data_IF_629030904806
#
_entry.id   IF_629030904806
#
_cell.length_a   1.000
_cell.length_b   1.000
_cell.length_c   1.000
_cell.angle_alpha   90.00
_cell.angle_beta   90.00
_cell.angle_gamma   90.00
#
_symmetry.space_group_name_H-M   'P 1'
#
loop_
_entity.id
_entity.type
_entity.pdbx_description
1 polymer ?
#
# COMPACT_ATOMS: atom_id res chain seq x y z
N UNK A 1 -15.09 32.02 11.04
CA UNK A 1 -14.38 32.09 9.28
C UNK A 1 -12.86 32.77 9.72
N UNK A 2 -11.93 32.12 9.60
CA UNK A 2 -10.79 32.30 9.18
C UNK A 2 -10.40 32.94 8.52
N UNK A 3 -9.15 34.71 8.57
CA UNK A 3 -8.98 35.72 7.52
C UNK A 3 -7.29 35.50 7.53
N UNK A 4 -7.28 35.71 5.99
CA UNK A 4 -5.40 36.06 5.89
C UNK A 4 -5.40 36.72 4.63
N UNK A 5 -4.52 37.98 4.91
CA UNK A 5 -4.02 38.61 3.87
C UNK A 5 -3.33 38.06 3.06
N UNK A 6 -3.70 38.66 1.64
CA UNK A 6 -2.55 38.65 0.74
C UNK A 6 -1.52 38.97 0.42
N UNK A 7 -0.64 38.22 0.35
CA UNK A 7 0.52 39.49 0.40
C UNK A 7 1.00 40.08 -1.43
N UNK A 8 1.87 41.29 -1.30
CA UNK A 8 2.26 42.09 -2.23
C UNK A 8 2.66 40.55 -3.68
N UNK A 9 3.31 39.61 -3.04
CA UNK A 9 3.75 38.90 -4.17
C UNK A 9 2.53 37.30 -4.20
N UNK A 10 1.24 37.92 -3.10
CA UNK A 10 0.23 36.86 -4.45
C UNK A 10 0.32 35.55 -3.56
N UNK A 11 0.93 36.00 -2.16
CA UNK A 11 1.03 34.48 -1.46
C UNK A 11 -0.04 34.94 -0.12
N UNK A 12 -0.84 33.93 0.43
CA UNK A 12 -1.65 33.54 1.45
C UNK A 12 -1.48 32.56 2.61
N UNK A 13 -1.19 33.61 3.86
CA UNK A 13 -0.35 32.21 4.88
C UNK A 13 -1.70 31.40 5.43
N UNK A 14 -1.59 30.28 5.40
CA UNK A 14 -2.96 30.05 5.88
C UNK A 14 -2.77 29.52 7.67
N UNK A 15 -4.01 29.82 8.39
CA UNK A 15 -4.23 29.72 9.24
C UNK A 15 -3.89 29.05 10.29
N UNK A 16 -2.90 28.90 11.08
CA UNK A 16 -2.69 27.46 12.38
C UNK A 16 -3.55 26.94 11.96
N UNK A 17 -4.73 26.73 12.78
CA UNK A 17 -5.93 25.95 13.00
C UNK A 17 -6.72 25.14 11.25
N UNK A 18 -6.52 25.89 10.34
CA UNK A 18 -6.79 25.66 8.83
C UNK A 18 -5.54 24.46 8.84
N UNK A 19 -4.36 24.37 8.86
CA UNK A 19 -3.27 23.95 8.76
C UNK A 19 -2.90 22.89 9.70
N UNK A 20 -3.11 22.85 11.09
CA UNK A 20 -3.51 21.52 11.60
C UNK A 20 -4.76 20.77 11.21
N UNK A 21 -5.93 21.29 11.19
CA UNK A 21 -7.12 20.57 10.26
C UNK A 21 -6.83 19.81 9.46
N UNK A 22 -6.08 20.13 8.21
CA UNK A 22 -5.56 19.34 6.94
C UNK A 22 -4.33 18.87 7.05
N UNK A 23 -4.13 18.83 8.50
CA UNK A 23 -2.38 18.06 8.29
C UNK A 23 -1.33 18.38 7.46
N UNK A 24 -1.42 19.58 7.17
CA UNK A 24 -0.39 20.39 5.96
C UNK A 24 0.99 20.72 7.21
N UNK A 25 2.08 20.02 6.20
CA UNK A 25 3.72 20.04 6.91
C UNK A 25 4.06 20.84 5.69
N UNK A 26 5.56 21.58 5.58
CA UNK A 26 6.30 22.26 4.72
C UNK A 26 6.66 21.29 3.73
N UNK A 27 6.18 21.40 2.52
CA UNK A 27 5.95 20.73 1.24
C UNK A 27 4.68 19.93 0.81
N UNK A 28 3.73 19.91 1.86
CA UNK A 28 2.33 19.63 1.70
C UNK A 28 1.69 20.52 0.46
N UNK A 29 1.31 19.61 -1.09
CA UNK A 29 0.16 20.23 -1.85
C UNK A 29 -0.73 20.56 -1.87
N UNK A 30 -1.32 21.35 -2.06
CA UNK A 30 -3.01 21.61 -1.97
C UNK A 30 -3.92 22.15 -2.90
N UNK A 31 -4.66 21.95 -3.82
CA UNK A 31 -5.24 22.29 -5.13
C UNK A 31 -5.91 23.15 -4.51
N UNK A 32 -6.79 24.66 -5.54
CA UNK A 32 -7.70 24.65 -5.32
C UNK A 32 -8.85 24.80 -6.17
N UNK A 33 -9.75 24.86 -6.21
CA UNK A 33 -10.88 24.97 -7.06
C UNK A 33 -12.26 25.69 -6.73
N UNK A 34 -12.10 26.50 -7.67
CA UNK A 34 -12.82 27.72 -8.02
C UNK A 34 -14.67 27.09 -7.53
N UNK A 35 -15.58 27.37 -6.46
CA UNK A 35 -16.97 27.49 -6.17
C UNK A 35 -18.08 28.75 -6.66
N UNK A 36 -18.68 28.62 -7.34
CA UNK A 36 -19.52 29.86 -7.68
C UNK A 36 -20.50 28.96 -7.38
N UNK A 37 -21.38 29.41 -5.83
CA UNK A 37 -22.08 29.16 -5.39
C UNK A 37 -23.24 30.32 -5.18
N UNK A 38 -24.58 30.42 -5.72
CA UNK A 38 -24.91 31.86 -4.74
C UNK A 38 -24.74 33.01 -5.24
N UNK A 39 -23.97 33.19 -6.23
CA UNK A 39 -23.18 34.99 -6.69
C UNK A 39 -22.16 34.95 -6.04
N UNK A 40 -21.94 34.04 -4.92
CA UNK A 40 -20.56 34.09 -4.05
C UNK A 40 -19.26 33.54 -4.89
N UNK A 41 -18.29 34.02 -5.34
CA UNK A 41 -16.89 33.31 -6.04
C UNK A 41 -16.35 32.72 -4.50
N UNK A 42 -16.18 31.41 -4.33
CA UNK A 42 -15.76 30.77 -3.24
C UNK A 42 -14.45 30.21 -4.03
N UNK A 43 -13.43 29.81 -3.04
CA UNK A 43 -12.14 28.99 -3.25
C UNK A 43 -11.88 28.02 -2.28
N UNK A 44 -12.30 27.16 -2.73
CA UNK A 44 -12.22 25.49 -2.02
C UNK A 44 -10.45 25.22 -1.84
N UNK A 45 -9.88 25.26 -0.80
CA UNK A 45 -8.41 24.68 -0.51
C UNK A 45 -8.91 23.30 0.02
N UNK A 46 -8.16 22.52 -0.56
CA UNK A 46 -8.51 20.88 -0.28
C UNK A 46 -6.57 20.64 -0.34
N UNK A 47 -6.46 19.42 1.04
CA UNK A 47 -5.05 18.82 0.66
C UNK A 47 -4.78 18.20 -0.66
N UNK A 48 -4.02 17.89 -1.04
CA UNK A 48 -3.62 17.22 -2.26
C UNK A 48 -2.65 15.89 -1.79
N UNK A 49 -2.73 15.10 -2.56
CA UNK A 49 -1.76 13.94 -2.61
C UNK A 49 -0.21 14.29 -3.39
N UNK A 50 0.89 13.57 -2.63
CA UNK A 50 1.71 13.75 -3.45
C UNK A 50 2.20 12.11 -4.10
N UNK A 51 1.74 12.70 -5.34
CA UNK A 51 1.65 11.33 -6.19
C UNK A 51 3.33 11.14 -6.46
N UNK A 52 4.06 9.35 -7.15
CA UNK A 52 5.08 8.72 -7.49
C UNK A 52 4.33 7.81 -8.74
N UNK A 53 5.80 7.27 -8.99
CA UNK A 53 5.97 6.78 -10.24
C UNK A 53 5.22 5.38 -9.71
N UNK A 54 4.79 4.46 -10.18
CA UNK A 54 4.11 3.54 -9.90
C UNK A 54 5.22 1.98 -9.79
N UNK A 55 6.06 1.79 -9.07
CA UNK A 55 6.82 1.17 -9.10
C UNK A 55 6.74 -0.15 -9.38
N UNK A 56 5.81 -0.64 -9.26
CA UNK A 56 5.21 -2.25 -10.11
C UNK A 56 4.87 -2.11 -11.62
N UNK A 57 4.40 -1.31 -12.10
CA UNK A 57 4.74 -0.97 -13.27
C UNK A 57 5.08 0.30 -14.56
N UNK A 58 6.13 0.76 -13.51
CA UNK A 58 7.40 1.54 -13.61
C UNK A 58 6.56 3.09 -14.81
N UNK A 59 5.62 3.71 -13.83
CA UNK A 59 4.85 4.42 -14.69
C UNK A 59 4.30 3.81 -16.45
N UNK A 60 3.95 2.75 -16.72
CA UNK A 60 3.57 2.82 -18.09
C UNK A 60 2.22 2.74 -17.67
N UNK A 61 1.28 2.18 -16.65
CA UNK A 61 -0.05 2.08 -15.95
C UNK A 61 -0.44 0.71 -16.63
N UNK A 62 0.26 -0.33 -17.20
CA UNK A 62 0.19 -1.80 -17.33
C UNK A 62 1.58 -2.81 -17.54
N UNK A 63 1.25 -3.57 -16.85
CA UNK A 63 2.23 -4.51 -16.93
C UNK A 63 1.97 -6.07 -18.43
N UNK A 64 3.20 -5.67 -19.28
CA UNK A 64 2.93 -6.51 -20.51
C UNK A 64 1.72 -5.77 -21.30
N UNK A 65 0.89 -6.83 -21.34
CA UNK A 65 -0.96 -6.16 -22.26
C UNK A 65 -1.83 -6.13 -21.19
N UNK A 66 -1.49 -6.27 -19.87
CA UNK A 66 -2.71 -6.55 -18.77
C UNK A 66 -2.47 -5.11 -18.18
N UNK A 67 -3.55 -4.60 -17.21
CA UNK A 67 -3.94 -3.34 -16.75
C UNK A 67 -2.97 -3.32 -15.67
N UNK A 68 -2.39 -2.27 -15.20
CA UNK A 68 -1.91 -2.45 -13.95
C UNK A 68 -2.74 -2.17 -12.98
N UNK A 69 -3.58 -3.28 -11.53
CA UNK A 69 -4.07 -3.22 -10.80
C UNK A 69 -3.89 -1.98 -9.88
N UNK A 70 -2.51 -1.59 -9.69
CA UNK A 70 -2.01 -0.99 -8.36
C UNK A 70 -2.46 0.27 -8.76
N UNK A 71 -1.85 0.99 -9.98
CA UNK A 71 -2.23 2.18 -10.15
C UNK A 71 -3.21 2.14 -11.17
N UNK A 72 -4.00 1.49 -11.25
CA UNK A 72 -5.68 1.42 -12.03
C UNK A 72 -5.31 1.98 -13.55
N UNK A 73 -3.75 1.84 -14.17
CA UNK A 73 -3.75 2.74 -15.70
C UNK A 73 -3.26 3.99 -15.60
N UNK A 74 -3.12 4.53 -14.20
CA UNK A 74 -2.71 5.57 -14.34
C UNK A 74 -1.27 5.89 -14.43
N UNK A 75 -0.47 5.05 -13.87
CA UNK A 75 0.95 5.34 -14.12
C UNK A 75 1.51 5.71 -12.35
N UNK A 76 0.75 6.26 -11.73
CA UNK A 76 1.17 6.80 -10.74
C UNK A 76 0.30 6.10 -9.33
N UNK A 77 0.89 6.18 -8.34
CA UNK A 77 0.44 5.84 -7.48
C UNK A 77 0.69 7.34 -5.81
N UNK A 78 -0.38 6.68 -4.61
CA UNK A 78 -0.25 8.26 -4.05
C UNK A 78 0.66 8.15 -2.93
N UNK A 79 2.02 8.74 -2.49
CA UNK A 79 2.98 8.14 -2.04
C UNK A 79 2.79 8.11 -0.02
N UNK A 80 2.04 8.47 0.26
CA UNK A 80 1.31 8.19 1.48
C UNK A 80 0.12 7.36 1.62
N UNK A 81 0.21 6.33 0.98
CA UNK A 81 -1.46 5.41 0.90
C UNK A 81 -1.26 4.36 1.89
N UNK A 82 -1.74 4.63 2.99
CA UNK A 82 -2.45 3.34 4.04
C UNK A 82 -2.50 2.08 3.37
N UNK A 83 -1.62 1.20 3.41
CA UNK A 83 -1.83 -0.08 2.36
C UNK A 83 -3.29 -0.78 2.39
N UNK A 84 -3.76 -0.76 3.87
CA UNK A 84 -4.94 -1.33 3.98
C UNK A 84 -5.89 -0.57 3.57
N UNK A 85 -6.02 0.91 3.54
CA UNK A 85 -6.98 1.47 2.98
C UNK A 85 -6.97 0.98 1.20
N UNK A 86 -5.86 0.75 0.66
CA UNK A 86 -5.93 0.44 -0.66
C UNK A 86 -6.10 -1.06 -0.50
N UNK A 87 -6.04 -1.82 0.33
CA UNK A 87 -6.73 -3.43 -0.32
C UNK A 87 -8.07 -3.33 -0.19
N UNK A 88 -8.50 -2.49 1.17
CA UNK A 88 -10.28 -2.38 1.20
C UNK A 88 -10.85 -1.90 -0.30
N UNK A 89 -10.49 -0.76 -1.08
CA UNK A 89 -10.48 -0.03 -2.09
C UNK A 89 -10.39 -0.90 -3.15
N UNK A 90 -9.63 -1.90 -3.07
CA UNK A 90 -9.40 -3.11 -4.19
C UNK A 90 -10.03 -3.80 -3.92
N UNK A 91 -10.95 -4.26 -2.67
CA UNK A 91 -11.73 -5.49 -2.73
C UNK A 91 -13.07 -4.80 -3.11
N UNK A 92 -13.44 -3.50 -3.26
CA UNK A 92 -14.71 -2.69 -3.37
C UNK A 92 -14.52 -2.74 -5.73
N UNK A 93 -13.71 -2.25 -5.79
CA UNK A 93 -13.65 -2.46 -7.02
C UNK A 93 -12.69 -3.39 -7.98
N UNK A 94 -11.85 -4.24 -7.08
CA UNK A 94 -11.26 -5.51 -7.49
C UNK A 94 -11.81 -5.93 -9.27
N UNK A 95 -13.07 -6.71 -8.95
CA UNK A 95 -14.27 -7.50 -9.81
C UNK A 95 -14.13 -6.87 -10.87
N UNK A 96 -13.94 -5.41 -10.88
CA UNK A 96 -14.26 -4.84 -12.25
C UNK A 96 -12.81 -4.64 -13.17
N UNK A 97 -12.08 -5.38 -12.60
CA UNK A 97 -10.52 -5.51 -12.93
C UNK A 97 -10.14 -7.24 -13.33
N UNK A 98 -11.19 -7.82 -12.91
CA UNK A 98 -11.27 -9.27 -12.85
C UNK A 98 -10.18 -9.81 -11.84
N UNK A 99 -10.27 -8.98 -10.88
CA UNK A 99 -9.69 -9.32 -9.60
C UNK A 99 -10.35 -9.63 -8.61
N UNK A 100 -10.21 -11.02 -7.71
CA UNK A 100 -10.20 -11.61 -6.40
C UNK A 100 -9.62 -11.13 -5.45
N UNK A 101 -9.91 -10.78 -4.49
CA UNK A 101 -9.33 -10.35 -2.89
C UNK A 101 -9.43 -10.98 -1.79
N UNK A 102 -8.52 -12.17 -1.04
CA UNK A 102 -8.92 -12.43 -0.03
C UNK A 102 -7.69 -12.02 1.05
N UNK A 103 -8.46 -11.75 1.87
CA UNK A 103 -7.79 -11.25 3.37
C UNK A 103 -7.88 -12.25 4.38
N UNK A 104 -6.50 -12.83 5.09
CA UNK A 104 -6.73 -13.77 6.34
C UNK A 104 -5.85 -12.91 7.16
N UNK A 105 -6.70 -13.04 8.34
CA UNK A 105 -6.25 -12.28 9.58
C UNK A 105 -6.25 -13.43 10.72
N UNK A 106 -6.55 -14.14 10.79
CA UNK A 106 -6.92 -14.93 12.14
C UNK A 106 -6.32 -16.63 11.45
N UNK A 107 -5.36 -16.94 12.97
CA UNK A 107 -5.06 -18.26 12.16
C UNK A 107 -6.15 -19.28 12.05
N UNK A 108 -7.57 -19.53 11.80
CA UNK A 108 -8.15 -20.36 11.24
C UNK A 108 -8.18 -20.49 9.96
N UNK A 109 -7.85 -18.86 9.87
CA UNK A 109 -8.21 -18.63 7.87
C UNK A 109 -6.77 -19.33 7.40
N UNK A 110 -5.38 -19.04 8.38
CA UNK A 110 -3.93 -19.51 7.74
C UNK A 110 -4.43 -20.96 8.00
N UNK A 111 -4.90 -22.12 8.45
CA UNK A 111 -5.05 -23.41 8.37
C UNK A 111 -5.89 -24.01 7.42
N UNK A 112 -6.55 -23.20 6.50
CA UNK A 112 -7.38 -23.60 5.37
C UNK A 112 -6.84 -23.53 4.05
N UNK A 113 -5.82 -22.70 4.10
CA UNK A 113 -4.43 -22.35 2.89
C UNK A 113 -3.58 -23.34 3.13
N UNK A 114 -2.84 -23.49 4.10
CA UNK A 114 -2.64 -25.17 4.43
C UNK A 114 -2.53 -26.37 4.05
N UNK A 115 -4.01 -26.20 3.92
CA UNK A 115 -5.07 -27.42 3.74
C UNK A 115 -5.03 -27.40 2.09
N UNK A 116 -4.77 -26.45 1.66
CA UNK A 116 -4.85 -26.01 -0.27
C UNK A 116 -3.72 -26.29 -0.73
N UNK A 117 -2.86 -26.05 -0.07
CA UNK A 117 -1.10 -26.36 -0.38
C UNK A 117 -1.15 -27.97 -0.12
N UNK A 118 -1.21 -28.55 0.31
CA UNK A 118 -1.24 -29.85 1.08
C UNK A 118 -1.27 -30.98 0.11
N UNK A 119 -2.21 -30.89 -1.13
CA UNK A 119 -1.80 -31.51 -2.33
C UNK A 119 -0.64 -32.10 -2.77
N UNK A 120 0.52 -30.95 -3.06
CA UNK A 120 1.84 -31.43 -3.12
C UNK A 120 2.60 -31.38 -2.06
N UNK A 121 3.40 -32.14 -1.59
CA UNK A 121 4.01 -32.58 -0.86
C UNK A 121 4.47 -32.21 0.41
N UNK A 122 4.76 -33.26 1.22
CA UNK A 122 5.01 -33.47 2.51
C UNK A 122 5.51 -32.53 3.28
N UNK A 123 4.59 -32.02 5.00
CA UNK A 123 5.17 -31.76 5.71
C UNK A 123 5.91 -30.56 6.57
N UNK A 124 4.88 -28.97 7.13
CA UNK A 124 6.16 -28.86 8.30
C UNK A 124 4.65 -28.47 9.28
N UNK A 125 4.63 -29.10 10.87
CA UNK A 125 4.36 -28.37 11.73
C UNK A 125 4.46 -26.90 11.95
N UNK A 126 3.41 -26.66 11.28
CA UNK A 126 3.65 -24.55 11.93
C UNK A 126 3.48 -25.41 13.68
N UNK A 127 3.99 -24.70 14.26
CA UNK A 127 3.91 -24.57 15.86
C UNK A 127 4.73 -23.29 16.53
N UNK A 128 3.76 -22.42 17.18
CA UNK A 128 3.88 -21.07 17.90
C UNK A 128 4.65 -20.28 17.40
N UNK A 129 4.07 -19.34 17.68
CA UNK A 129 3.90 -17.63 17.81
C UNK A 129 4.60 -16.97 15.85
N UNK A 130 3.32 -17.94 14.80
CA UNK A 130 3.11 -16.19 14.03
C UNK A 130 3.56 -15.19 14.19
N UNK A 131 4.34 -14.06 14.13
CA UNK A 131 4.03 -12.85 13.93
C UNK A 131 2.69 -12.91 12.84
N UNK A 132 1.78 -11.96 14.09
CA UNK A 132 0.36 -11.27 13.05
C UNK A 132 0.09 -10.82 12.00
N UNK A 133 1.11 -11.22 10.71
CA UNK A 133 0.77 -10.21 9.66
C UNK A 133 -0.21 -10.86 9.07
N UNK A 134 -1.20 -9.80 8.06
CA UNK A 134 -2.38 -9.91 7.51
C UNK A 134 -1.63 -10.81 6.11
N UNK A 135 -2.42 -12.52 5.30
CA UNK A 135 -2.03 -12.76 4.43
C UNK A 135 -2.92 -12.01 3.21
N UNK A 136 -2.79 -11.21 2.81
CA UNK A 136 -3.32 -11.04 1.25
C UNK A 136 -2.97 -11.85 -0.13
N UNK A 137 -4.06 -12.61 -0.95
CA UNK A 137 -3.86 -13.47 -1.58
C UNK A 137 -4.95 -12.98 -2.69
N UNK A 138 -4.16 -12.35 -4.04
CA UNK A 138 -4.69 -11.95 -5.12
C UNK A 138 -5.43 -13.16 -6.06
N UNK A 139 -6.51 -13.58 -6.96
CA UNK A 139 -6.78 -14.12 -7.49
C UNK A 139 -6.97 -13.36 -8.92
N UNK A 140 -6.19 -13.61 -10.21
CA UNK A 140 -7.08 -13.23 -11.36
C UNK A 140 -7.74 -13.88 -12.42
N UNK A 141 -8.39 -13.35 -13.57
CA UNK A 141 -8.83 -13.63 -14.19
C UNK A 141 -7.91 -14.14 -15.27
N UNK A 142 -8.09 -15.48 -15.61
CA UNK A 142 -6.41 -16.61 -16.05
C UNK A 142 -6.39 -15.85 -17.82
N UNK A 143 -7.66 -15.44 -18.59
CA UNK A 143 -7.71 -14.59 -19.70
C UNK A 143 -7.46 -13.28 -19.85
N UNK A 144 -6.48 -12.63 -18.79
CA UNK A 144 -6.63 -10.99 -18.60
C UNK A 144 -5.31 -11.15 -17.86
N UNK A 145 -4.78 -11.65 -17.04
CA UNK A 145 -3.45 -11.95 -15.75
C UNK A 145 -2.88 -13.19 -15.80
N UNK A 146 -1.50 -12.78 -16.03
CA UNK A 146 -0.44 -14.20 -16.41
C UNK A 146 -0.22 -14.75 -14.46
N UNK A 147 0.15 -15.40 -14.34
CA UNK A 147 0.11 -16.05 -13.03
C UNK A 147 1.27 -15.36 -12.21
N UNK A 148 2.73 -15.32 -13.17
CA UNK A 148 3.63 -13.97 -12.90
C UNK A 148 2.76 -12.71 -12.23
N UNK A 149 2.31 -12.22 -13.05
CA UNK A 149 1.73 -10.93 -13.48
C UNK A 149 0.96 -10.96 -11.91
N UNK A 150 0.16 -12.02 -11.62
CA UNK A 150 -1.03 -11.96 -10.18
C UNK A 150 0.28 -12.16 -8.80
N UNK A 151 0.85 -12.67 -9.33
CA UNK A 151 2.51 -12.79 -7.99
C UNK A 151 2.93 -11.47 -7.51
N UNK A 152 3.50 -11.01 -8.96
CA UNK A 152 3.48 -9.23 -8.31
C UNK A 152 2.97 -8.19 -7.94
N UNK A 153 1.79 -8.33 -8.40
CA UNK A 153 0.88 -7.65 -7.63
C UNK A 153 0.32 -8.21 -6.12
N UNK A 154 0.57 -9.26 -5.92
CA UNK A 154 0.65 -10.30 -4.76
C UNK A 154 1.25 -9.14 -3.51
N UNK A 155 2.82 -9.46 -3.80
CA UNK A 155 3.75 -9.00 -3.33
C UNK A 155 3.77 -7.73 -3.13
N UNK A 156 3.38 -6.75 -4.19
CA UNK A 156 3.21 -5.62 -4.03
C UNK A 156 2.74 -4.84 -2.80
N UNK A 157 1.08 -5.59 -2.50
CA UNK A 157 0.14 -5.60 -1.43
C UNK A 157 0.80 -5.94 -0.20
N UNK A 158 1.30 -7.20 -0.33
CA UNK A 158 1.92 -8.11 1.37
C UNK A 158 3.32 -7.03 1.46
N UNK A 159 4.33 -6.63 0.81
CA UNK A 159 4.96 -5.87 0.94
C UNK A 159 4.98 -4.29 1.86
N UNK A 160 3.59 -4.03 1.29
CA UNK A 160 3.06 -3.07 2.22
C UNK A 160 2.64 -2.88 4.00
N UNK A 161 1.74 -4.35 3.62
CA UNK A 161 1.67 -4.99 5.42
C UNK A 161 2.26 -5.43 6.09
N UNK A 162 3.51 -6.20 5.27
CA UNK A 162 4.96 -6.28 6.33
C UNK A 162 5.64 -5.05 6.58
N UNK A 163 5.57 -4.06 5.70
CA UNK A 163 6.01 -2.44 6.47
C UNK A 163 5.15 -1.75 6.97
N UNK A 164 3.93 -1.92 7.32
CA UNK A 164 2.98 -1.33 7.90
C UNK A 164 2.98 -2.19 9.94
N UNK A 165 3.27 -3.62 9.52
CA UNK A 165 2.92 -4.26 10.61
C UNK A 165 4.14 -4.89 10.83
N UNK A 166 5.08 -4.63 10.65
CA UNK A 166 6.90 -4.61 10.85
C UNK A 166 7.29 -3.85 12.24
N UNK A 167 7.48 -4.36 13.45
CA UNK A 167 7.84 -3.42 14.61
C UNK A 167 9.11 -2.33 14.58
N UNK A 168 8.68 -1.51 14.59
CA UNK A 168 10.45 -0.14 14.35
C UNK A 168 11.18 -0.57 15.52
N UNK A 169 12.18 -0.20 15.71
CA UNK A 169 13.61 -0.36 16.18
C UNK A 169 13.37 1.02 17.40
N UNK A 170 13.36 0.20 18.48
CA UNK A 170 13.52 1.15 19.80
C UNK A 170 14.86 2.38 19.54
N UNK A 171 15.66 2.03 18.92
CA UNK A 171 16.90 2.90 18.88
C UNK A 171 16.67 3.66 17.97
N UNK A 172 16.46 3.44 16.91
CA UNK A 172 16.08 4.34 15.90
C UNK A 172 14.72 3.63 14.81
N UNK A 173 13.83 4.99 15.10
CA UNK A 173 12.60 4.08 14.79
C UNK A 173 12.55 4.40 13.07
N UNK A 174 13.38 4.66 12.27
CA UNK A 174 13.28 4.77 11.19
C UNK A 174 13.37 3.39 10.74
N UNK A 175 14.62 2.65 11.30
CA UNK A 175 15.08 0.98 11.10
C UNK A 175 13.95 0.32 11.30
N UNK A 176 13.43 -1.10 11.16
CA UNK A 176 12.86 -2.34 11.77
C UNK A 176 13.86 -2.73 12.66
N UNK A 177 13.48 -3.31 13.63
CA UNK A 177 13.39 -4.33 14.48
C UNK A 177 13.80 -5.42 13.65
N UNK A 178 15.13 -5.80 14.48
CA UNK A 178 16.05 -7.77 13.35
C UNK A 178 15.35 -8.31 14.22
N UNK A 179 14.57 -9.25 13.34
CA UNK A 179 13.60 -10.40 13.48
C UNK A 179 14.70 -11.59 14.26
N UNK A 180 14.44 -12.61 14.59
CA UNK A 180 15.57 -13.97 14.35
C UNK A 180 15.34 -14.53 13.44
N UNK A 181 16.29 -15.33 12.43
CA UNK A 181 16.27 -15.78 11.43
C UNK A 181 15.01 -16.74 11.03
N UNK A 182 14.32 -17.46 12.13
CA UNK A 182 12.58 -17.98 11.95
C UNK A 182 11.86 -17.22 11.21
N UNK A 183 11.65 -15.77 12.46
CA UNK A 183 10.68 -14.88 12.15
C UNK A 183 11.04 -14.88 10.37
N UNK A 184 12.26 -14.43 10.29
CA UNK A 184 12.34 -13.09 9.12
C UNK A 184 12.17 -14.61 7.98
N UNK A 185 12.56 -15.76 8.00
CA UNK A 185 11.78 -16.88 7.06
C UNK A 185 10.79 -17.02 6.94
N UNK A 186 9.60 -17.13 7.96
CA UNK A 186 8.77 -16.89 8.23
C UNK A 186 7.85 -15.71 7.02
N UNK A 187 8.43 -14.63 7.36
CA UNK A 187 7.42 -13.14 6.66
C UNK A 187 8.10 -13.38 5.33
N UNK A 188 9.54 -13.71 4.57
CA UNK A 188 9.77 -13.54 3.56
C UNK A 188 8.85 -15.07 2.85
N UNK A 189 8.60 -16.23 3.37
CA UNK A 189 7.89 -17.00 3.12
C UNK A 189 6.40 -16.33 2.54
N UNK A 190 5.69 -15.10 2.96
CA UNK A 190 4.61 -14.77 2.70
C UNK A 190 4.35 -14.12 1.60
N UNK A 191 5.41 -13.76 0.33
CA UNK A 191 5.70 -13.72 -0.93
C UNK A 191 6.22 -14.63 -1.83
N UNK A 192 6.31 -14.55 -3.40
CA UNK A 192 5.93 -14.61 -3.93
C UNK A 192 7.75 -15.03 -4.59
N UNK A 193 7.71 -13.80 -5.43
CA UNK A 193 8.85 -13.45 -6.05
C UNK A 193 10.10 -13.21 -5.64
N UNK A 194 11.20 -13.69 -5.55
CA UNK A 194 12.73 -13.92 -5.64
C UNK A 194 13.02 -12.34 -4.84
N UNK A 195 12.73 -11.65 -5.80
CA UNK A 195 13.17 -10.05 -6.15
C UNK A 195 12.37 -9.23 -4.92
N UNK A 196 10.93 -9.80 -4.45
CA UNK A 196 10.41 -9.37 -3.15
C UNK A 196 11.24 -9.47 -2.18
N UNK A 197 11.19 -11.22 -2.10
CA UNK A 197 12.23 -11.40 -1.09
C UNK A 197 13.47 -11.10 -0.50
N UNK A 198 14.10 -10.59 -1.67
CA UNK A 198 15.58 -10.13 -1.21
C UNK A 198 15.07 -8.71 -0.53
N UNK A 199 14.01 -7.83 -1.55
CA UNK A 199 13.93 -6.96 -1.01
C UNK A 199 13.77 -6.54 0.85
N UNK A 200 12.70 -7.36 1.20
CA UNK A 200 12.18 -7.51 2.05
C UNK A 200 12.92 -8.21 2.90
N UNK A 201 13.98 -9.14 2.63
CA UNK A 201 15.03 -9.41 3.55
C UNK A 201 15.88 -7.76 4.14
N UNK A 202 16.54 -7.35 2.82
CA UNK A 202 16.96 -6.43 3.41
C UNK A 202 16.91 -5.06 4.05
N UNK A 203 15.22 -5.09 4.17
CA UNK A 203 14.56 -3.78 5.44
C UNK A 203 14.80 -4.54 6.77
N UNK A 204 15.58 -5.92 7.22
CA UNK A 204 16.07 -6.32 8.39
C UNK A 204 17.37 -6.55 9.06
N UNK A 205 17.89 -5.86 7.35
CA UNK A 205 19.77 -6.29 7.88
C UNK A 205 19.96 -5.40 8.61
N UNK A 206 21.27 -5.67 9.57
CA UNK A 206 22.21 -5.35 10.59
C UNK A 206 22.76 -3.76 9.54
N UNK A 207 22.89 -4.15 8.58
CA UNK A 207 23.50 -2.78 7.85
C UNK A 207 23.27 -1.24 8.39
#
# INVERSE_FOLDING_TARGET
>A
MFKAAVTSKGQITIPKEVREHLELEKGSIVSFSLQNTNREKNVLMIKDFVYEECTVCKGEGKINESMCIVCRESGEIKKELLVMEEILFLMQVGRAYGISVLLLQDEYSKAMLAQQETLDTHATKLKTRTTEYPIIRLKGDENKYSQETIHIFNDFYQKGIIREFSPRSTSNPNKFMIPSDIILDEIVSLLFTSEAKEEVTSWFDRN
#
